data_IF_138278599628
#
_entry.id   IF_138278599628
#
_cell.length_a   1.000
_cell.length_b   1.000
_cell.length_c   1.000
_cell.angle_alpha   90.00
_cell.angle_beta   90.00
_cell.angle_gamma   90.00
#
_symmetry.space_group_name_H-M   'P 1'
#
loop_
_entity.id
_entity.type
_entity.pdbx_description
1 polymer ?
#
# COMPACT_ATOMS: atom_id res chain seq x y z
N UNK A 1 3.23 11.90 16.39
CA UNK A 1 3.77 10.60 15.93
C UNK A 1 3.25 10.05 14.64
N UNK A 2 3.38 9.05 14.11
CA UNK A 2 3.25 8.86 12.65
C UNK A 2 2.84 6.96 12.62
N UNK A 3 1.56 6.90 12.89
CA UNK A 3 1.42 5.37 12.45
C UNK A 3 0.16 4.52 11.78
N UNK A 4 0.03 4.10 11.23
CA UNK A 4 -1.03 3.87 10.37
C UNK A 4 -1.08 2.27 10.75
N UNK A 5 -2.02 1.97 10.93
CA UNK A 5 -2.64 0.32 11.58
C UNK A 5 -3.81 0.59 10.56
N UNK A 6 -4.17 -0.30 9.51
CA UNK A 6 -4.86 -0.82 8.54
C UNK A 6 -5.26 -2.09 8.20
N UNK A 7 -6.86 -2.55 7.70
CA UNK A 7 -6.68 -3.78 7.54
C UNK A 7 -7.90 -3.44 6.38
N UNK A 8 -7.22 -4.50 5.07
CA UNK A 8 -8.31 -4.30 3.67
C UNK A 8 -8.04 -5.86 3.20
N UNK A 9 -8.65 -5.18 1.95
CA UNK A 9 -7.99 -6.19 0.70
C UNK A 9 -7.33 -5.50 -0.34
N UNK A 10 -6.37 -6.53 -0.94
CA UNK A 10 -5.75 -6.09 -2.16
C UNK A 10 -6.63 -5.75 -3.45
N UNK A 11 -6.41 -4.54 -4.23
CA UNK A 11 -7.50 -4.54 -4.94
C UNK A 11 -7.33 -5.09 -6.57
N UNK A 12 -5.77 -5.48 -6.73
CA UNK A 12 -4.98 -6.14 -7.39
C UNK A 12 -3.62 -6.80 -7.08
N UNK A 13 -3.11 -7.49 -8.02
CA UNK A 13 -1.79 -8.04 -8.08
C UNK A 13 -0.91 -6.96 -7.45
N UNK A 14 0.39 -6.83 -6.52
CA UNK A 14 1.25 -6.16 -6.25
C UNK A 14 2.15 -6.49 -7.48
N UNK A 15 2.45 -5.11 -7.40
CA UNK A 15 3.70 -4.73 -8.48
C UNK A 15 5.03 -4.82 -7.51
N UNK A 16 6.14 -5.87 -8.08
CA UNK A 16 7.74 -5.84 -7.42
C UNK A 16 8.24 -4.71 -8.86
N UNK A 17 9.55 -4.21 -8.16
CA UNK A 17 10.17 -3.67 -9.03
C UNK A 17 11.67 -2.98 -8.13
N UNK A 18 12.82 -3.48 -8.89
CA UNK A 18 14.10 -3.41 -8.99
C UNK A 18 14.82 -1.77 -8.90
N UNK A 19 14.96 -1.23 -8.12
CA UNK A 19 15.64 0.01 -8.56
C UNK A 19 16.91 -0.36 -9.18
N UNK A 20 17.94 0.79 -9.60
CA UNK A 20 19.18 0.68 -10.13
C UNK A 20 20.24 0.93 -8.88
N UNK A 21 19.52 1.20 -7.86
CA UNK A 21 20.46 0.91 -6.52
C UNK A 21 20.50 -0.54 -6.16
N UNK A 22 19.69 -1.42 -6.99
CA UNK A 22 19.83 -2.73 -6.53
C UNK A 22 18.56 -2.76 -5.00
N UNK A 23 17.69 -2.14 -5.00
CA UNK A 23 16.47 -1.89 -3.63
C UNK A 23 15.53 -2.72 -4.34
N UNK A 24 14.95 -3.11 -4.02
CA UNK A 24 12.98 -4.13 -4.30
C UNK A 24 12.39 -2.83 -3.46
N UNK A 25 11.25 -2.70 -4.21
CA UNK A 25 10.08 -2.18 -3.72
C UNK A 25 9.04 -2.57 -4.39
N UNK A 26 8.17 -2.88 -3.50
CA UNK A 26 6.66 -3.59 -3.97
C UNK A 26 5.51 -2.51 -3.81
N UNK A 27 4.83 -1.92 -4.45
CA UNK A 27 3.93 -1.09 -4.67
C UNK A 27 2.07 -2.00 -4.71
N UNK A 28 1.11 -1.94 -3.66
CA UNK A 28 -0.25 -2.40 -4.02
C UNK A 28 -1.01 -1.41 -3.47
N UNK A 29 -2.80 -1.74 -3.25
CA UNK A 29 -3.42 -0.77 -2.97
C UNK A 29 -4.47 -2.04 -2.38
N UNK A 30 -4.49 -1.12 -1.14
CA UNK A 30 -5.33 -1.72 0.00
C UNK A 30 -6.40 -1.01 0.46
N UNK A 31 -8.13 -1.71 -0.29
CA UNK A 31 -8.85 -1.05 -0.20
C UNK A 31 -9.62 -1.78 1.42
N UNK A 32 -10.31 -0.82 2.26
CA UNK A 32 -10.55 -0.73 3.60
C UNK A 32 -12.62 -0.62 3.30
N UNK A 33 -13.46 -1.01 3.79
CA UNK A 33 -14.63 -0.94 3.84
C UNK A 33 -15.03 0.09 5.03
N UNK A 34 -15.65 1.41 4.95
CA UNK A 34 -16.49 1.68 5.98
C UNK A 34 -17.96 1.90 5.91
N UNK A 35 -18.21 1.66 7.19
CA UNK A 35 -19.77 1.83 7.56
C UNK A 35 -20.17 3.07 7.70
N UNK A 36 -21.19 3.64 6.25
CA UNK A 36 -21.62 5.29 6.71
C UNK A 36 -22.28 5.51 6.99
N UNK A 37 -23.31 4.31 7.37
CA UNK A 37 -25.03 4.40 7.89
C UNK A 37 -25.83 3.47 6.65
N UNK A 38 -27.48 3.69 7.17
CA UNK A 38 -27.93 3.48 6.13
C UNK A 38 -28.00 2.07 5.23
N UNK A 39 -27.22 1.13 5.83
CA UNK A 39 -26.85 -0.30 4.91
C UNK A 39 -26.05 -0.10 4.08
N UNK A 40 -25.27 1.16 3.95
CA UNK A 40 -24.41 1.53 2.89
C UNK A 40 -22.80 1.49 3.23
N UNK A 41 -21.84 0.81 2.74
CA UNK A 41 -20.89 0.88 2.54
C UNK A 41 -19.92 1.48 1.65
N UNK A 42 -18.63 2.42 2.12
CA UNK A 42 -17.54 3.30 0.90
C UNK A 42 -16.56 2.39 1.10
N UNK A 43 -15.94 2.06 0.33
CA UNK A 43 -14.74 1.91 -0.16
C UNK A 43 -14.13 3.07 -0.22
N UNK A 44 -12.52 2.57 0.83
CA UNK A 44 -11.51 3.59 0.77
C UNK A 44 -10.15 3.28 0.28
N UNK A 45 -9.53 3.45 -0.91
CA UNK A 45 -8.19 2.94 -1.40
C UNK A 45 -6.72 3.52 -1.09
N UNK A 46 -6.34 2.85 -0.46
CA UNK A 46 -4.90 3.17 0.41
C UNK A 46 -3.91 2.35 -0.56
N UNK A 47 -2.92 3.72 -1.31
CA UNK A 47 -1.48 3.38 -1.79
C UNK A 47 -0.08 2.53 -0.76
N UNK A 48 0.07 1.32 -0.64
CA UNK A 48 1.33 0.96 0.12
C UNK A 48 2.48 0.53 -0.57
N UNK A 49 3.36 1.40 0.25
CA UNK A 49 4.85 0.75 -0.57
C UNK A 49 5.35 0.16 0.40
N UNK A 50 6.28 -0.52 -0.05
CA UNK A 50 6.90 -1.86 1.15
C UNK A 50 8.69 -1.88 0.21
N UNK A 51 9.45 -2.18 1.05
CA UNK A 51 10.80 -1.80 0.67
C UNK A 51 11.48 -2.68 1.22
N UNK A 52 12.74 -3.36 0.96
CA UNK A 52 14.08 -4.00 0.55
C UNK A 52 12.85 -6.08 0.95
N UNK A 53 13.43 -6.20 2.42
CA UNK A 53 12.72 -7.76 2.39
C UNK A 53 11.49 -7.77 2.16
N UNK A 54 10.60 -7.04 2.84
CA UNK A 54 9.25 -6.97 3.18
C UNK A 54 8.62 -6.54 1.61
N UNK A 55 9.13 -6.05 0.58
CA UNK A 55 9.10 -5.95 -0.71
C UNK A 55 9.15 -7.32 -1.41
N UNK A 56 10.12 -8.33 -0.98
CA UNK A 56 9.96 -9.59 -1.75
C UNK A 56 9.30 -10.46 -0.92
N UNK A 57 8.86 -10.34 0.23
CA UNK A 57 7.79 -10.85 1.05
C UNK A 57 6.22 -10.40 0.44
N UNK A 58 5.82 -9.06 0.03
CA UNK A 58 4.85 -8.97 -0.43
C UNK A 58 4.87 -9.25 -2.16
N UNK A 59 5.74 -9.07 -2.57
CA UNK A 59 5.67 -8.98 -4.86
C UNK A 59 5.19 -10.88 -4.50
N UNK A 60 5.82 -11.70 -3.27
CA UNK A 60 6.19 -13.43 -3.95
C UNK A 60 4.28 -13.69 -3.11
N UNK A 61 4.38 -13.29 -1.60
CA UNK A 61 2.76 -14.12 -1.03
C UNK A 61 1.75 -13.44 -1.05
N UNK A 62 1.85 -12.17 -1.46
CA UNK A 62 0.28 -11.71 -1.90
C UNK A 62 -0.54 -11.47 -2.87
N UNK A 63 -1.83 -11.24 -3.09
CA UNK A 63 -2.43 -11.41 -4.58
C UNK A 63 -3.68 -10.84 -4.00
N UNK A 64 -4.40 -10.14 -5.38
CA UNK A 64 -5.50 -10.31 -5.59
C UNK A 64 -6.25 -10.27 -4.62
N UNK A 65 -7.28 -9.50 -3.96
CA UNK A 65 -8.26 -10.60 -3.05
C UNK A 65 -8.04 -10.52 -2.12
N UNK A 66 -6.75 -10.36 -1.29
CA UNK A 66 -5.99 -11.33 -0.55
C UNK A 66 -6.25 -9.85 1.04
N UNK A 67 -6.92 -10.21 1.82
CA UNK A 67 -6.95 -9.70 3.04
C UNK A 67 -5.43 -10.02 4.16
N UNK A 68 -5.36 -8.32 4.18
CA UNK A 68 -3.70 -7.62 4.81
C UNK A 68 -4.34 -7.40 5.88
N UNK A 69 -3.42 -7.03 7.06
CA UNK A 69 -3.17 -6.02 7.96
C UNK A 69 -2.02 -5.16 8.47
N UNK A 70 -1.59 -4.36 8.17
CA UNK A 70 -0.61 -3.41 7.88
C UNK A 70 -0.63 -2.48 8.65
N UNK A 71 1.05 -2.75 9.35
CA UNK A 71 1.17 -1.36 10.18
C UNK A 71 2.20 -0.56 9.25
N UNK A 72 2.32 0.54 9.42
CA UNK A 72 3.53 1.59 8.58
C UNK A 72 3.32 2.84 8.87
N UNK A 73 3.58 3.69 8.35
CA UNK A 73 3.67 5.42 8.46
C UNK A 73 3.31 6.10 7.06
N UNK A 74 2.73 7.08 7.14
CA UNK A 74 2.07 8.25 6.13
C UNK A 74 3.23 8.41 5.67
N UNK A 75 3.31 9.14 4.18
CA UNK A 75 4.93 9.44 3.83
C UNK A 75 3.71 10.29 2.23
N UNK A 76 4.26 11.52 2.49
CA UNK A 76 4.05 12.03 1.22
C UNK A 76 5.30 12.19 0.03
N UNK A 77 5.81 12.55 -0.96
CA UNK A 77 6.68 12.49 -1.85
C UNK A 77 5.79 13.67 -2.83
N UNK A 78 6.60 14.32 -3.24
CA UNK A 78 6.41 14.93 -4.61
C UNK A 78 7.69 14.72 -5.82
N UNK A 79 7.33 15.05 -7.30
CA UNK A 79 7.79 15.50 -7.93
C UNK A 79 7.67 15.91 -8.73
N UNK A 80 8.26 16.76 -9.79
CA UNK A 80 8.11 17.75 -11.30
C UNK A 80 7.72 16.55 -12.52
N UNK A 81 6.28 17.08 -13.03
CA UNK A 81 6.10 16.60 -14.36
C UNK A 81 7.41 16.96 -15.31
N UNK A 82 7.01 16.41 -16.57
CA UNK A 82 7.33 16.86 -17.66
C UNK A 82 7.29 18.46 -18.21
N UNK A 83 6.42 18.90 -17.73
CA UNK A 83 5.39 20.58 -17.75
C UNK A 83 6.03 21.07 -16.56
N UNK A 84 6.37 20.14 -15.98
CA UNK A 84 7.15 21.57 -14.85
C UNK A 84 6.60 21.70 -13.53
N UNK A 85 4.99 21.05 -13.77
CA UNK A 85 3.79 21.04 -12.70
C UNK A 85 4.17 19.72 -11.70
N UNK A 86 3.77 20.52 -10.52
CA UNK A 86 4.53 19.59 -9.25
C UNK A 86 3.39 18.96 -8.77
N UNK A 87 3.73 17.27 -8.45
CA UNK A 87 2.49 16.51 -7.91
C UNK A 87 3.24 15.89 -6.47
N UNK A 88 2.17 15.27 -5.69
CA UNK A 88 2.11 14.98 -4.32
C UNK A 88 1.54 13.61 -4.66
N UNK A 89 2.02 12.92 -3.48
CA UNK A 89 1.20 11.52 -3.22
C UNK A 89 1.58 11.12 -1.86
N UNK A 90 0.71 10.82 -1.23
CA UNK A 90 0.63 10.14 0.00
C UNK A 90 0.58 9.24 -0.15
N UNK A 91 1.11 8.19 0.66
CA UNK A 91 1.02 6.42 0.84
C UNK A 91 1.55 6.10 2.04
N UNK A 92 1.33 5.07 2.27
CA UNK A 92 1.60 4.42 3.59
C UNK A 92 2.81 3.39 3.19
N UNK A 93 3.73 4.15 3.60
CA UNK A 93 5.21 2.86 3.75
C UNK A 93 5.06 1.87 4.97
N UNK A 94 4.82 0.79 4.44
CA UNK A 94 4.98 -0.51 5.68
C UNK A 94 6.21 -1.02 6.23
N UNK A 95 5.52 -1.09 7.43
CA UNK A 95 6.59 -1.46 8.37
C UNK A 95 6.07 -3.18 8.47
N UNK A 96 4.80 -3.77 8.70
CA UNK A 96 4.79 -5.09 9.03
C UNK A 96 3.20 -4.96 8.02
N UNK A 97 3.59 -5.98 7.33
CA UNK A 97 2.46 -6.84 6.80
C UNK A 97 2.47 -8.20 7.44
N UNK A 98 1.14 -8.75 7.58
CA UNK A 98 0.41 -9.71 8.13
C UNK A 98 -0.86 -10.34 6.93
N UNK A 99 -1.02 -11.59 6.69
CA UNK A 99 -1.91 -12.09 5.69
C UNK A 99 -2.70 -13.02 6.46
N UNK A 100 -3.96 -13.05 5.83
CA UNK A 100 -4.64 -13.75 6.68
C UNK A 100 -4.83 -14.99 5.77
N UNK A 101 -4.76 -16.16 6.83
CA UNK A 101 -4.94 -17.56 5.87
C UNK A 101 -5.71 -18.40 6.62
N UNK A 102 -7.24 -18.72 6.81
CA UNK A 102 -7.78 -19.21 6.54
C UNK A 102 -9.42 -19.59 6.05
#
# INVERSE_FOLDING_TARGET
>A
MNKVLLTGRLTRDPEMRSLASGKNVTTFTVASNEFIGGGKEKAEYHPVVAWDRLAEIAGRYLGKGQQVAIEGRLQTRSWDDDKGARHWKTEIVAAHVECKVW
#
